data_IF_767356753035
#
_entry.id   IF_767356753035
#
_cell.length_a   1.000
_cell.length_b   1.000
_cell.length_c   1.000
_cell.angle_alpha   90.00
_cell.angle_beta   90.00
_cell.angle_gamma   90.00
#
_symmetry.space_group_name_H-M   'P 1'
#
loop_
_entity.id
_entity.type
_entity.pdbx_description
1 polymer ?
#
# COMPACT_ATOMS: atom_id res chain seq x y z
N UNK A 1 -10.75 27.36 28.06
CA UNK A 1 -9.28 26.43 27.55
C UNK A 1 -9.53 24.66 28.01
N UNK A 2 -10.40 24.23 28.62
CA UNK A 2 -10.62 22.82 29.08
C UNK A 2 -11.20 22.46 27.98
N UNK A 3 -12.32 22.20 27.11
CA UNK A 3 -12.88 21.71 26.22
C UNK A 3 -11.71 21.37 25.23
N UNK A 4 -10.90 22.15 24.76
CA UNK A 4 -9.77 22.20 23.72
C UNK A 4 -8.74 20.90 24.21
N UNK A 5 -8.31 20.94 25.26
CA UNK A 5 -7.46 19.62 26.30
C UNK A 5 -8.33 18.22 26.12
N UNK A 6 -9.45 18.36 26.74
CA UNK A 6 -10.24 17.04 26.69
C UNK A 6 -10.17 16.25 25.30
N UNK A 7 -10.19 16.88 24.18
CA UNK A 7 -10.38 16.40 23.15
C UNK A 7 -8.81 16.32 22.77
N UNK A 8 -7.84 16.70 22.71
CA UNK A 8 -6.64 16.25 22.32
C UNK A 8 -6.20 15.05 23.08
N UNK A 9 -6.90 14.54 24.41
CA UNK A 9 -6.49 13.74 25.50
C UNK A 9 -7.27 12.56 24.99
N UNK A 10 -8.12 12.82 24.13
CA UNK A 10 -9.51 11.75 23.43
C UNK A 10 -8.74 11.40 22.16
N UNK A 11 -8.46 11.88 21.58
CA UNK A 11 -7.75 12.19 20.29
C UNK A 11 -6.43 11.22 20.37
N UNK A 12 -5.53 11.61 21.32
CA UNK A 12 -3.75 10.87 21.83
C UNK A 12 -4.80 9.33 22.08
N UNK A 13 -5.82 9.25 22.73
CA UNK A 13 -5.84 8.02 23.31
C UNK A 13 -6.28 7.07 21.79
N UNK A 14 -7.34 7.38 21.12
CA UNK A 14 -7.51 7.01 20.09
C UNK A 14 -6.41 6.62 19.08
N UNK A 15 -5.26 7.35 18.86
CA UNK A 15 -4.08 7.14 18.60
C UNK A 15 -3.39 5.91 19.08
N UNK A 16 -3.39 6.31 20.16
CA UNK A 16 -2.26 5.01 21.10
C UNK A 16 -3.27 3.68 20.79
N UNK A 17 -4.77 3.13 20.97
CA UNK A 17 -5.54 2.49 20.19
C UNK A 17 -5.08 1.79 19.07
N UNK A 18 -4.54 3.02 17.78
CA UNK A 18 -4.62 3.03 16.56
C UNK A 18 -3.10 2.02 16.84
N UNK A 19 -2.46 2.26 17.44
CA UNK A 19 -0.81 2.13 17.34
C UNK A 19 -0.66 0.44 18.02
N UNK A 20 -1.27 0.17 18.73
CA UNK A 20 -1.40 -0.73 19.82
C UNK A 20 -2.30 -2.06 18.67
N UNK A 21 -3.29 -1.30 17.90
CA UNK A 21 -3.56 -2.69 16.67
C UNK A 21 -2.25 -3.10 15.49
N UNK A 22 -1.84 -2.09 15.65
CA UNK A 22 -1.00 -2.11 14.28
C UNK A 22 0.07 -2.45 15.04
N UNK A 23 1.02 -3.01 16.11
CA UNK A 23 1.46 -3.57 16.79
C UNK A 23 1.30 -5.07 16.94
N UNK A 24 0.18 -5.27 17.44
CA UNK A 24 -0.38 -6.53 16.88
C UNK A 24 -0.02 -6.97 15.47
N UNK A 25 -0.02 -6.40 14.36
CA UNK A 25 -0.32 -6.85 13.00
C UNK A 25 0.90 -7.30 12.96
N UNK A 26 2.23 -6.25 13.57
CA UNK A 26 3.51 -6.40 13.25
C UNK A 26 4.14 -7.89 13.96
N UNK A 27 3.66 -7.72 15.33
CA UNK A 27 3.76 -9.15 15.61
C UNK A 27 3.80 -10.89 15.35
N UNK A 28 2.36 -10.40 15.10
CA UNK A 28 2.11 -11.52 14.09
C UNK A 28 2.88 -11.92 12.70
N UNK A 29 3.38 -10.66 12.18
CA UNK A 29 3.69 -11.41 10.47
C UNK A 29 5.45 -11.69 11.68
N UNK A 30 6.10 -10.93 12.27
CA UNK A 30 6.71 -11.69 13.44
C UNK A 30 6.91 -13.37 13.22
N UNK A 31 5.72 -13.57 13.71
CA UNK A 31 5.67 -14.91 14.31
C UNK A 31 5.46 -15.69 12.97
N UNK A 32 4.92 -15.38 11.82
CA UNK A 32 4.47 -16.01 10.30
C UNK A 32 6.27 -16.17 10.21
N UNK A 33 7.43 -15.17 10.34
CA UNK A 33 8.57 -15.10 9.56
C UNK A 33 9.13 -15.89 10.63
N UNK A 34 8.80 -15.64 11.62
CA UNK A 34 10.01 -16.70 12.65
C UNK A 34 9.75 -18.36 12.59
N UNK A 35 8.40 -18.64 12.32
CA UNK A 35 8.15 -20.05 11.86
C UNK A 35 8.61 -20.50 10.65
N UNK A 36 8.62 -19.48 9.85
CA UNK A 36 9.40 -19.63 8.38
C UNK A 36 10.77 -19.92 8.49
N UNK A 37 11.60 -19.12 9.33
CA UNK A 37 12.98 -18.98 9.60
C UNK A 37 13.46 -20.81 10.56
N UNK A 38 12.07 -21.35 11.05
CA UNK A 38 12.78 -22.37 11.55
C UNK A 38 12.36 -23.46 10.71
N UNK A 39 11.56 -23.30 10.05
CA UNK A 39 11.19 -24.65 8.54
C UNK A 39 12.33 -24.70 7.50
N UNK A 40 12.62 -23.56 7.33
CA UNK A 40 13.98 -23.56 6.31
C UNK A 40 14.93 -25.30 6.47
N UNK A 41 15.31 -24.97 7.49
CA UNK A 41 16.29 -25.88 8.06
C UNK A 41 15.93 -27.02 7.79
N UNK A 42 14.51 -27.37 8.36
CA UNK A 42 14.20 -29.20 8.45
C UNK A 42 13.85 -28.91 6.80
N UNK A 43 13.13 -28.27 5.91
CA UNK A 43 13.04 -28.65 4.14
C UNK A 43 14.49 -28.52 3.71
N UNK A 44 15.16 -28.35 4.25
CA UNK A 44 17.29 -28.82 4.40
C UNK A 44 17.26 -30.31 3.94
N UNK A 45 17.47 -30.71 5.36
CA UNK A 45 17.67 -31.72 5.79
C UNK A 45 17.32 -32.89 5.93
N UNK A 46 16.18 -33.43 5.20
CA UNK A 46 15.14 -34.54 4.95
C UNK A 46 16.05 -35.22 3.93
N UNK A 47 17.13 -35.34 3.31
CA UNK A 47 17.61 -35.97 2.57
C UNK A 47 19.26 -36.14 2.68
N UNK A 48 19.70 -35.67 3.34
CA UNK A 48 21.16 -36.14 3.75
C UNK A 48 21.51 -37.46 4.58
N UNK A 49 20.64 -38.69 4.53
CA UNK A 49 20.75 -39.89 4.89
C UNK A 49 20.25 -40.71 3.71
N UNK A 50 21.48 -41.51 3.39
CA UNK A 50 21.11 -42.78 2.36
C UNK A 50 21.51 -42.05 1.16
N UNK A 51 22.78 -42.22 0.65
CA UNK A 51 23.28 -43.23 -0.78
C UNK A 51 22.42 -42.67 -1.99
N UNK A 52 23.28 -42.35 -2.93
CA UNK A 52 22.50 -42.34 -4.17
C UNK A 52 21.37 -40.89 -4.79
N UNK A 53 21.51 -40.21 -5.48
CA UNK A 53 21.74 -40.08 -7.30
C UNK A 53 20.54 -38.63 -7.07
N UNK A 54 20.86 -37.77 -6.42
CA UNK A 54 20.50 -36.36 -7.19
C UNK A 54 20.01 -35.27 -6.35
N UNK A 55 20.88 -34.02 -6.72
CA UNK A 55 20.41 -32.83 -6.33
C UNK A 55 18.90 -32.68 -6.02
N UNK A 56 18.22 -32.53 -4.88
CA UNK A 56 16.82 -31.90 -4.54
C UNK A 56 16.33 -30.85 -5.18
N UNK A 57 15.29 -31.34 -6.32
CA UNK A 57 14.81 -30.58 -7.37
C UNK A 57 14.52 -29.29 -6.84
N UNK A 58 15.52 -27.50 -7.17
CA UNK A 58 15.29 -26.73 -6.28
C UNK A 58 13.79 -25.94 -6.89
N UNK A 59 13.52 -26.45 -7.80
CA UNK A 59 11.54 -26.32 -8.00
C UNK A 59 10.70 -26.55 -7.07
N UNK A 60 10.77 -28.29 -6.67
CA UNK A 60 9.99 -28.76 -5.87
C UNK A 60 10.36 -28.20 -4.17
N UNK A 61 11.59 -27.70 -3.92
CA UNK A 61 11.67 -26.79 -2.40
C UNK A 61 11.25 -25.54 -2.11
N UNK A 62 10.78 -24.90 -3.85
CA UNK A 62 10.18 -23.84 -3.58
C UNK A 62 8.61 -23.82 -3.33
N UNK A 63 8.19 -24.60 -4.32
CA UNK A 63 7.12 -25.15 -4.01
C UNK A 63 6.24 -25.52 -2.93
N UNK A 64 6.94 -26.31 -1.95
CA UNK A 64 7.20 -27.34 -0.48
C UNK A 64 7.28 -25.27 0.14
N UNK A 65 8.15 -24.86 -0.18
CA UNK A 65 8.13 -23.46 0.68
C UNK A 65 6.67 -22.43 0.23
N UNK A 66 6.62 -22.22 -0.51
CA UNK A 66 5.12 -21.35 -1.29
C UNK A 66 4.00 -22.05 -0.64
N UNK A 67 3.77 -23.34 -0.50
CA UNK A 67 2.57 -24.08 -0.03
C UNK A 67 3.05 -23.99 1.59
N UNK A 68 4.39 -23.94 2.21
CA UNK A 68 4.05 -23.89 3.61
C UNK A 68 3.92 -22.44 3.89
N UNK A 69 4.09 -20.92 3.51
CA UNK A 69 3.85 -19.93 3.72
C UNK A 69 2.74 -19.79 3.61
N UNK A 70 1.51 -20.28 2.44
CA UNK A 70 0.31 -20.18 2.15
C UNK A 70 -0.77 -20.75 3.31
N UNK A 71 -0.09 -22.17 3.67
CA UNK A 71 -0.50 -22.18 4.97
C UNK A 71 -0.38 -21.73 6.08
N UNK A 72 0.70 -21.50 6.54
CA UNK A 72 1.06 -20.46 8.08
C UNK A 72 0.50 -18.77 7.51
N UNK A 73 -0.11 -18.59 6.21
CA UNK A 73 -0.87 -16.76 6.35
C UNK A 73 -2.45 -17.52 6.77
N UNK A 74 -2.73 -18.52 5.99
CA UNK A 74 -4.03 -18.80 5.99
C UNK A 74 -4.43 -19.07 7.28
N UNK A 75 -3.80 -19.46 7.85
CA UNK A 75 -4.11 -20.28 9.77
C UNK A 75 -4.25 -18.75 10.11
N UNK A 76 -3.62 -17.56 9.63
CA UNK A 76 -3.70 -16.36 10.61
C UNK A 76 -4.28 -15.16 9.56
N UNK A 77 -4.88 -15.55 8.64
CA UNK A 77 -5.41 -14.37 7.55
C UNK A 77 -6.62 -13.87 8.28
N UNK A 78 -7.46 -15.07 9.18
CA UNK A 78 -8.78 -14.08 9.46
C UNK A 78 -8.30 -13.20 10.92
N UNK A 79 -7.39 -13.67 11.63
CA UNK A 79 -6.92 -12.44 12.77
C UNK A 79 -6.66 -11.06 12.14
N UNK A 80 -5.27 -11.52 10.80
CA UNK A 80 -4.99 -10.31 10.18
C UNK A 80 -6.25 -9.44 9.44
N UNK A 81 -7.20 -10.10 9.30
CA UNK A 81 -8.44 -9.58 8.17
C UNK A 81 -9.05 -8.74 9.23
N UNK A 82 -9.36 -9.37 10.71
CA UNK A 82 -10.59 -8.82 11.64
C UNK A 82 -9.53 -7.38 12.34
N UNK A 83 -8.11 -7.64 12.35
CA UNK A 83 -7.39 -6.24 12.84
C UNK A 83 -7.52 -5.04 11.43
N UNK A 84 -7.18 -5.50 10.57
CA UNK A 84 -7.04 -4.80 9.31
C UNK A 84 -8.62 -3.95 9.45
N UNK A 85 -9.47 -5.13 9.25
CA UNK A 85 -10.91 -4.08 9.27
C UNK A 85 -11.23 -2.88 10.79
N UNK A 86 -10.25 -3.24 11.80
CA UNK A 86 -10.72 -2.43 13.06
C UNK A 86 -9.46 -1.36 12.70
N UNK A 87 -8.60 -1.50 12.19
CA UNK A 87 -7.85 -0.23 11.98
C UNK A 87 -8.30 0.35 10.76
N UNK A 88 -8.96 0.03 10.19
CA UNK A 88 -9.50 1.09 9.18
C UNK A 88 -10.92 1.86 9.77
N UNK A 89 -11.42 0.81 10.83
CA UNK A 89 -12.69 1.67 11.34
C UNK A 89 -11.87 2.61 12.67
N UNK A 90 -11.02 2.34 13.22
CA UNK A 90 -10.54 3.45 13.81
C UNK A 90 -9.59 4.54 13.12
N UNK A 91 -9.50 4.62 11.87
CA UNK A 91 -8.62 5.44 10.65
C UNK A 91 -10.20 6.04 10.69
N UNK A 92 -10.96 5.77 10.11
CA UNK A 92 -12.01 6.45 9.92
C UNK A 92 -12.31 7.22 10.99
N UNK A 93 -12.84 6.57 12.27
CA UNK A 93 -13.33 7.40 13.00
C UNK A 93 -12.44 8.47 13.97
N UNK A 94 -11.07 8.51 13.50
CA UNK A 94 -9.59 9.64 14.10
C UNK A 94 -10.27 10.50 12.70
N UNK A 95 -10.10 10.52 11.28
CA UNK A 95 -10.24 11.22 10.64
C UNK A 95 -11.76 12.16 10.41
N UNK A 96 -12.80 11.31 11.09
CA UNK A 96 -14.30 12.13 11.33
C UNK A 96 -13.93 12.78 12.64
N UNK A 97 -13.29 12.73 13.49
CA UNK A 97 -12.91 13.66 14.63
C UNK A 97 -12.11 15.16 14.40
N UNK A 98 -11.23 14.50 13.57
CA UNK A 98 -9.95 15.64 12.62
C UNK A 98 -11.21 16.51 11.39
N UNK A 99 -11.87 15.88 10.63
CA UNK A 99 -12.46 16.91 9.94
C UNK A 99 -13.74 17.62 10.87
N UNK A 100 -14.16 17.43 11.86
CA UNK A 100 -15.41 17.84 12.61
C UNK A 100 -14.54 19.19 13.64
N UNK A 101 -13.15 19.04 13.53
CA UNK A 101 -12.18 19.99 14.24
C UNK A 101 -11.82 20.79 13.39
N UNK A 102 -11.68 20.70 12.75
CA UNK A 102 -11.26 21.65 11.23
C UNK A 102 -11.80 22.97 11.56
N UNK A 103 -11.22 23.40 11.27
CA UNK A 103 -12.31 25.08 11.51
C UNK A 103 -12.64 25.33 9.68
N UNK A 104 -13.52 25.58 9.17
CA UNK A 104 -14.09 25.62 8.37
C UNK A 104 -13.36 26.81 7.28
N UNK A 105 -11.93 25.87 6.93
CA UNK A 105 -11.48 26.29 5.80
C UNK A 105 -12.77 26.29 4.62
N UNK A 106 -12.99 27.54 4.43
CA UNK A 106 -14.15 27.43 2.94
C UNK A 106 -12.78 27.41 2.10
N UNK A 107 -13.15 26.46 1.35
CA UNK A 107 -13.16 26.18 -0.45
C UNK A 107 -13.01 27.47 -0.82
N UNK A 108 -12.16 28.10 -0.56
CA UNK A 108 -11.62 29.40 -1.31
C UNK A 108 -12.13 28.98 -3.29
N UNK A 109 -12.99 29.57 -3.07
CA UNK A 109 -13.73 29.37 -4.34
C UNK A 109 -12.65 30.09 -5.44
N UNK A 110 -11.42 29.32 -6.29
CA UNK A 110 -10.75 29.74 -6.86
C UNK A 110 -11.56 30.20 -7.89
N UNK A 111 -11.81 31.71 -7.96
CA UNK A 111 -12.10 32.57 -8.91
C UNK A 111 -11.30 33.06 -9.76
N UNK A 112 -10.84 32.16 -10.52
CA UNK A 112 -9.91 32.18 -11.88
C UNK A 112 -10.78 32.12 -13.22
N UNK A 113 -11.45 33.07 -13.16
CA UNK A 113 -12.09 33.91 -14.03
C UNK A 113 -12.03 35.36 -14.54
N UNK A 114 -11.04 35.52 -14.73
CA UNK A 114 -10.95 36.53 -16.15
C UNK A 114 -10.51 37.89 -15.79
N UNK A 115 -9.41 37.99 -16.42
CA UNK A 115 -8.69 39.23 -17.19
C UNK A 115 -7.69 39.17 -18.66
N UNK A 116 -8.33 38.68 -19.52
CA UNK A 116 -8.55 40.00 -20.88
C UNK A 116 -6.86 40.65 -20.96
N UNK A 117 -6.57 39.65 -22.21
CA UNK A 117 -6.78 39.97 -23.73
C UNK A 117 -5.93 41.64 -23.92
N UNK A 118 -4.51 41.11 -24.22
CA UNK A 118 -4.10 41.66 -25.54
C UNK A 118 -3.13 41.14 -26.45
N UNK A 119 -3.55 40.63 -27.45
CA UNK A 119 -3.23 41.00 -28.89
C UNK A 119 -2.38 40.83 -29.29
N UNK A 120 -1.82 40.05 -30.29
CA UNK A 120 -1.19 39.91 -31.61
C UNK A 120 0.05 39.73 -31.45
N UNK A 121 0.67 38.34 -31.73
CA UNK A 121 1.66 38.29 -32.69
C UNK A 121 1.45 37.04 -33.56
N UNK A 122 1.14 37.22 -34.93
CA UNK A 122 1.26 36.04 -35.92
C UNK A 122 2.42 36.03 -36.14
N UNK A 123 2.72 34.47 -35.81
CA UNK A 123 4.46 33.70 -36.49
C UNK A 123 3.56 32.52 -37.50
N UNK A 124 3.90 32.28 -38.82
CA UNK A 124 3.55 31.24 -39.29
C UNK A 124 4.38 30.29 -39.60
N UNK A 125 4.33 28.83 -38.85
CA UNK A 125 5.53 27.69 -39.62
C UNK A 125 4.32 26.65 -39.05
N UNK A 126 3.50 26.09 -40.59
CA UNK A 126 3.33 24.79 -40.88
C UNK A 126 2.03 24.62 -41.51
N UNK A 127 2.40 24.94 -43.03
CA UNK A 127 1.26 24.36 -43.71
C UNK A 127 2.59 23.66 -44.87
N UNK A 128 2.86 22.41 -44.58
CA UNK A 128 3.52 21.55 -45.38
C UNK A 128 2.67 21.07 -46.94
N UNK A 129 3.52 21.42 -47.88
CA UNK A 129 2.94 21.12 -49.36
C UNK A 129 3.22 19.94 -49.70
N UNK A 130 1.95 19.28 -50.50
CA UNK A 130 1.49 17.74 -50.66
C UNK A 130 2.45 17.63 -52.10
N UNK A 131 3.55 16.84 -52.24
CA UNK A 131 4.10 16.00 -53.32
C UNK A 131 3.29 16.26 -54.42
N UNK A 132 3.92 16.80 -55.80
CA UNK A 132 3.46 16.92 -56.84
C UNK A 132 4.15 15.01 -57.66
N UNK A 133 3.29 14.14 -58.19
CA UNK A 133 3.73 13.59 -58.94
C UNK A 133 3.69 13.55 -60.17
N UNK A 134 5.45 13.75 -61.32
CA UNK A 134 4.96 13.70 -62.29
C UNK A 134 6.34 12.57 -62.85
N UNK A 135 5.44 11.52 -63.30
CA UNK A 135 5.98 10.68 -64.28
C UNK A 135 6.25 11.02 -65.80
N UNK A 136 7.56 10.79 -66.29
CA UNK A 136 7.97 11.21 -67.82
C UNK A 136 7.29 9.94 -68.54
N UNK A 137 7.25 10.10 -69.74
CA UNK A 137 6.78 9.71 -70.86
C UNK A 137 8.04 9.61 -72.06
#
# INVERSE_FOLDING_TARGET
>A
MKASSERLDQLSRMEEAQRQTQRQLDMIDRQIIRRMTTLIPQLGRKRFGFRHEKPPDPRAFLERYHSNLAAITAERQPEIDALSRKLARQDAAIEALRARHAPMSRPARDDSERTHRTDDCRSPAECRPVKRHGAAA
#
